data_IF_373682379405
#
_entry.id   IF_373682379405
#
_cell.length_a   1.000
_cell.length_b   1.000
_cell.length_c   1.000
_cell.angle_alpha   90.00
_cell.angle_beta   90.00
_cell.angle_gamma   90.00
#
_symmetry.space_group_name_H-M   'P 1'
#
loop_
_entity.id
_entity.type
_entity.pdbx_description
1 polymer ?
#
# COMPACT_ATOMS: atom_id res chain seq x y z
N UNK A 1 -7.98 25.03 14.96
CA UNK A 1 -7.92 23.57 15.89
C UNK A 1 -8.74 22.40 16.05
N UNK A 2 -9.10 22.23 14.77
CA UNK A 2 -10.20 20.86 14.10
C UNK A 2 -9.55 19.56 13.30
N UNK A 3 -8.86 19.04 13.61
CA UNK A 3 -8.15 17.67 12.53
C UNK A 3 -9.32 17.23 11.98
N UNK A 4 -9.27 17.39 10.75
CA UNK A 4 -9.72 17.22 10.01
C UNK A 4 -9.62 15.27 9.62
N UNK A 5 -10.62 14.80 11.13
CA UNK A 5 -10.53 13.06 11.27
C UNK A 5 -11.62 12.95 9.80
N UNK A 6 -10.77 12.40 8.95
CA UNK A 6 -11.26 12.13 7.82
C UNK A 6 -12.43 10.91 8.03
N UNK A 7 -13.77 11.34 7.62
CA UNK A 7 -15.09 10.18 7.77
C UNK A 7 -14.93 9.21 7.23
N UNK A 8 -14.25 8.40 6.67
CA UNK A 8 -14.43 7.21 5.75
C UNK A 8 -14.44 5.89 6.37
N UNK A 9 -14.73 5.68 7.58
CA UNK A 9 -15.20 5.12 8.69
C UNK A 9 -16.66 4.66 8.22
N UNK A 10 -16.81 4.42 6.56
CA UNK A 10 -17.90 4.01 6.61
C UNK A 10 -18.00 2.86 5.37
N UNK A 11 -18.18 1.07 5.71
CA UNK A 11 -18.70 0.18 5.26
C UNK A 11 -18.99 0.18 4.00
N UNK A 12 -18.46 0.50 2.60
CA UNK A 12 -19.11 0.19 1.28
C UNK A 12 -17.61 -0.18 0.36
N UNK A 13 -17.36 -1.77 0.30
CA UNK A 13 -16.82 -2.16 -1.05
C UNK A 13 -16.01 -1.26 -1.64
N UNK A 14 -15.00 -2.34 -1.41
CA UNK A 14 -13.02 -2.95 -2.15
C UNK A 14 -13.14 -1.67 -3.45
N UNK A 15 -12.85 -0.95 -2.55
CA UNK A 15 -11.56 0.03 -3.39
C UNK A 15 -10.44 0.59 -2.66
N UNK A 16 -9.04 0.42 -3.76
CA UNK A 16 -8.02 0.64 -3.33
C UNK A 16 -7.91 2.15 -2.35
N UNK A 17 -7.93 2.14 -1.04
CA UNK A 17 -7.81 3.25 -0.35
C UNK A 17 -6.73 3.49 -0.07
N UNK A 18 -6.46 5.49 -0.69
CA UNK A 18 -5.01 5.93 -0.34
C UNK A 18 -5.71 6.83 0.62
N UNK A 19 -4.85 7.21 1.47
CA UNK A 19 -5.14 8.76 2.48
C UNK A 19 -4.54 9.66 1.77
N UNK A 20 -5.03 10.73 1.56
CA UNK A 20 -4.84 12.02 0.69
C UNK A 20 -3.68 12.06 0.54
N UNK A 21 -2.83 12.25 1.80
CA UNK A 21 -1.33 12.51 1.90
C UNK A 21 -0.40 10.76 1.27
N UNK A 22 -0.73 9.47 1.51
CA UNK A 22 -0.50 8.52 0.89
C UNK A 22 -0.36 8.67 -0.66
N UNK A 23 -1.34 9.42 -1.02
CA UNK A 23 -2.12 9.52 -2.27
C UNK A 23 -0.88 10.47 -3.31
N UNK A 24 -0.43 11.31 -2.79
CA UNK A 24 0.33 12.61 -3.19
C UNK A 24 1.66 11.30 -3.47
N UNK A 25 2.08 11.15 -2.24
CA UNK A 25 3.48 10.06 -2.46
C UNK A 25 3.45 9.26 -3.36
N UNK A 26 2.71 8.56 -3.26
CA UNK A 26 2.43 7.20 -4.13
C UNK A 26 2.39 7.65 -5.73
N UNK A 27 1.43 9.10 -6.19
CA UNK A 27 1.08 9.49 -7.37
C UNK A 27 2.54 10.43 -7.70
N UNK A 28 3.64 10.99 -7.13
CA UNK A 28 4.57 11.08 -7.07
C UNK A 28 5.62 10.45 -7.79
N UNK A 29 5.57 8.93 -7.19
CA UNK A 29 6.71 7.70 -7.61
C UNK A 29 6.49 7.76 -8.88
N UNK A 30 7.43 7.50 -9.92
CA UNK A 30 7.67 7.19 -11.46
C UNK A 30 6.79 5.83 -11.78
N UNK A 31 5.60 5.42 -12.67
CA UNK A 31 5.34 4.05 -12.43
C UNK A 31 6.14 2.93 -12.77
N UNK A 32 7.28 2.88 -13.50
CA UNK A 32 8.15 1.60 -13.45
C UNK A 32 8.61 1.36 -12.00
N UNK A 33 8.94 2.48 -10.87
CA UNK A 33 9.08 1.98 -9.55
C UNK A 33 7.92 1.90 -8.68
N UNK A 34 6.55 2.15 -9.21
CA UNK A 34 5.73 1.42 -8.68
C UNK A 34 5.08 -0.01 -8.93
N UNK A 35 5.75 0.11 -9.92
CA UNK A 35 5.45 -1.71 -10.49
C UNK A 35 6.14 -2.41 -9.46
N UNK A 36 7.64 -1.94 -9.72
CA UNK A 36 8.71 -2.45 -9.16
C UNK A 36 7.89 -2.43 -7.47
N UNK A 37 7.79 -1.60 -6.80
CA UNK A 37 7.03 -2.12 -5.32
C UNK A 37 6.13 -2.69 -5.19
N UNK A 38 5.38 -2.73 -6.23
CA UNK A 38 3.91 -3.69 -6.42
C UNK A 38 4.25 -5.47 -6.50
N UNK A 39 5.30 -6.10 -8.12
CA UNK A 39 5.88 -6.85 -7.82
C UNK A 39 7.57 -7.83 -6.95
N UNK A 40 7.38 -6.67 -6.57
CA UNK A 40 8.88 -7.35 -5.26
C UNK A 40 8.28 -7.43 -4.19
N UNK A 41 6.92 -8.07 -3.73
CA UNK A 41 6.42 -8.12 -2.17
C UNK A 41 6.05 -9.24 -1.84
N UNK A 42 7.00 -9.65 -0.50
CA UNK A 42 7.10 -10.74 0.06
C UNK A 42 6.10 -11.35 0.76
N UNK A 43 5.50 -12.37 0.34
CA UNK A 43 4.14 -13.05 0.46
C UNK A 43 4.45 -14.41 1.88
N UNK A 44 4.20 -14.24 3.14
CA UNK A 44 4.41 -14.73 3.87
C UNK A 44 4.09 -16.48 3.58
N UNK A 45 2.78 -16.66 3.30
CA UNK A 45 2.01 -17.24 2.24
C UNK A 45 2.90 -18.81 1.96
N UNK A 46 3.04 -17.78 0.67
CA UNK A 46 3.67 -18.28 -0.71
C UNK A 46 5.13 -18.49 -0.36
N UNK A 47 5.51 -18.11 0.07
CA UNK A 47 7.42 -17.97 1.02
C UNK A 47 8.18 -17.42 -0.19
N UNK A 48 7.52 -16.54 -1.12
CA UNK A 48 8.25 -15.83 -2.47
C UNK A 48 8.19 -14.84 -2.65
N UNK A 49 8.62 -13.69 -3.62
CA UNK A 49 8.52 -12.63 -3.89
C UNK A 49 7.63 -12.80 -5.03
N UNK A 50 5.98 -11.82 -4.91
CA UNK A 50 4.87 -11.77 -6.12
C UNK A 50 4.29 -10.58 -6.14
N UNK A 51 3.68 -9.99 -6.77
CA UNK A 51 2.77 -8.89 -7.30
C UNK A 51 1.32 -8.62 -6.04
N UNK A 52 1.63 -7.76 -6.02
CA UNK A 52 0.30 -7.55 -5.01
C UNK A 52 -0.77 -6.90 -5.50
N UNK A 53 -2.03 -6.97 -5.41
CA UNK A 53 -2.81 -6.72 -6.48
C UNK A 53 -4.46 -5.68 -5.15
N UNK A 54 -5.24 -5.44 -5.45
CA UNK A 54 -6.19 -4.70 -5.11
C UNK A 54 -5.26 -3.74 -3.87
N UNK A 55 -4.43 -3.11 -4.08
CA UNK A 55 -3.73 -2.45 -2.78
C UNK A 55 -4.21 -1.33 -2.52
N UNK A 56 -3.93 -1.00 -1.25
CA UNK A 56 -4.45 0.39 -0.17
C UNK A 56 -2.81 1.20 0.65
N UNK A 57 -2.85 2.50 0.44
CA UNK A 57 -1.63 3.33 0.76
C UNK A 57 -1.76 4.10 2.07
N UNK A 58 -1.40 3.99 2.96
CA UNK A 58 -1.42 5.04 4.26
C UNK A 58 -0.02 5.63 4.71
N UNK A 59 -0.47 6.32 5.25
CA UNK A 59 1.49 7.20 5.93
C UNK A 59 1.51 6.92 7.32
N UNK A 60 2.19 5.61 7.48
CA UNK A 60 2.30 5.71 9.54
C UNK A 60 3.85 6.37 9.50
N UNK A 61 3.94 7.26 10.42
CA UNK A 61 4.99 7.35 11.17
C UNK A 61 6.05 8.42 9.84
N UNK A 62 5.44 8.87 9.04
CA UNK A 62 5.85 9.41 7.90
C UNK A 62 6.23 8.45 6.54
N UNK A 63 6.31 7.32 6.81
CA UNK A 63 6.91 6.52 5.76
C UNK A 63 5.21 6.18 4.78
N UNK A 64 5.18 5.97 3.77
CA UNK A 64 4.12 5.07 2.81
C UNK A 64 3.79 4.15 2.96
N UNK A 65 2.95 3.29 3.74
CA UNK A 65 2.95 1.70 3.81
C UNK A 65 1.90 1.62 2.99
N UNK A 66 2.17 0.64 1.99
CA UNK A 66 1.05 -0.07 1.22
C UNK A 66 0.82 -1.55 1.77
N UNK A 67 0.00 -1.77 1.44
CA UNK A 67 -1.16 -3.38 1.92
C UNK A 67 -1.95 -3.68 1.09
N UNK A 68 -2.25 -5.16 0.57
CA UNK A 68 -3.25 -5.70 -0.37
C UNK A 68 -3.14 -7.08 -0.46
N UNK A 69 -3.53 -7.31 -1.31
CA UNK A 69 -3.91 -8.81 -1.67
C UNK A 69 -2.23 -9.59 -2.60
N UNK A 70 -1.90 -11.25 -2.28
CA UNK A 70 -1.39 -11.67 -2.39
C UNK A 70 -1.73 -11.87 -4.00
N UNK A 71 -1.27 -11.57 -5.39
CA UNK A 71 -1.89 -12.28 -6.64
C UNK A 71 -1.81 -13.74 -6.93
N UNK A 72 -0.73 -14.76 -6.31
CA UNK A 72 -0.86 -15.75 -6.18
C UNK A 72 -1.57 -16.68 -5.29
N UNK A 73 -1.82 -16.35 -4.13
CA UNK A 73 -2.95 -17.06 -3.07
C UNK A 73 -4.11 -16.47 -2.93
N UNK A 74 -3.95 -14.96 -3.36
CA UNK A 74 -5.44 -14.15 -3.09
C UNK A 74 -5.57 -13.79 -1.05
N UNK A 75 -4.51 -14.47 -0.56
CA UNK A 75 -4.72 -13.75 0.82
C UNK A 75 -4.55 -12.56 0.95
N UNK A 76 -4.83 -11.28 1.53
CA UNK A 76 -4.97 -10.25 2.55
C UNK A 76 -3.25 -10.44 2.97
N UNK A 77 -2.52 -10.08 2.49
CA UNK A 77 -1.30 -9.89 2.82
C UNK A 77 -0.86 -8.75 4.19
N UNK A 78 -1.21 -9.78 5.25
CA UNK A 78 -0.47 -8.79 6.93
C UNK A 78 0.14 -8.90 7.15
N UNK A 79 1.46 -8.76 5.67
CA UNK A 79 2.38 -8.75 5.96
C UNK A 79 3.38 -8.59 4.30
N UNK A 80 2.94 -8.00 3.43
CA UNK A 80 3.77 -7.06 2.60
C UNK A 80 3.93 -6.29 2.59
N UNK A 81 4.77 -5.66 3.08
CA UNK A 81 5.91 -4.40 4.00
C UNK A 81 6.98 -3.86 2.24
N UNK A 82 6.44 -2.85 2.14
CA UNK A 82 6.58 -2.00 1.35
C UNK A 82 7.31 -0.74 1.72
N UNK A 83 8.48 -0.77 2.19
CA UNK A 83 8.99 0.32 2.79
C UNK A 83 9.67 1.71 1.75
N UNK A 84 9.40 2.64 1.26
CA UNK A 84 10.20 3.63 0.70
C UNK A 84 10.66 4.11 2.03
N UNK A 85 11.77 3.31 1.96
CA UNK A 85 12.68 4.59 2.84
C UNK A 85 13.42 6.05 1.48
N UNK A 86 13.32 6.87 1.60
CA UNK A 86 14.02 8.07 0.92
C UNK A 86 15.26 7.81 1.60
N UNK A 87 16.20 7.22 0.75
CA UNK A 87 17.62 6.70 0.78
C UNK A 87 18.26 8.45 0.83
N UNK A 88 18.50 9.33 1.82
CA UNK A 88 19.62 10.52 2.44
C UNK A 88 21.16 9.68 2.29
#
# INVERSE_FOLDING_TARGET
>A
MADMEDPSMGEHRRRPYFTLPARRIWANIPEPIQRKLLDNVWCRTCRRATTMVKYSGQIKGGDLVLTGICAACGQKAGALWARLVESE
#
